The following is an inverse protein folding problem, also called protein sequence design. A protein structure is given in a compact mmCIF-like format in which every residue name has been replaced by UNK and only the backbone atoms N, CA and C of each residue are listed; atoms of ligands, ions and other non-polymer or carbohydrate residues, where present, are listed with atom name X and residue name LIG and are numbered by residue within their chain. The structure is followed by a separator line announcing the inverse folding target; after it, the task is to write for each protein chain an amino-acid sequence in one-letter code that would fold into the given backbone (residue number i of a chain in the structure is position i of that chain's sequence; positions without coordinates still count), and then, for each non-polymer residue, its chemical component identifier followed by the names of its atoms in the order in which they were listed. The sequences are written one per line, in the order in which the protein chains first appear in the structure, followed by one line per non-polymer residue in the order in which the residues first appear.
data_IF_028679196943
#
_entry.id   IF_028679196943
#
_cell.length_a   1.000
_cell.length_b   1.000
_cell.length_c   1.000
_cell.angle_alpha   90.00
_cell.angle_beta   90.00
_cell.angle_gamma   90.00
#
_symmetry.space_group_name_H-M   'P 1'
#
loop_
_entity.id
_entity.type
_entity.pdbx_description
1 polymer ?
#
# COMPACT_ATOMS: atom_id res chain seq x y z
N UNK A 1 2.09 -7.54 -21.85
CA UNK A 1 2.45 -7.78 -20.24
C UNK A 1 0.85 -7.24 -19.56
N UNK A 2 -0.26 -7.93 -19.45
CA UNK A 2 -1.25 -7.10 -18.54
C UNK A 2 -0.81 -7.10 -17.08
N UNK A 3 -0.46 -5.70 -16.44
CA UNK A 3 0.13 -6.13 -15.29
C UNK A 3 -1.42 -5.87 -14.27
N UNK A 4 -1.74 -6.66 -13.84
CA UNK A 4 -2.95 -7.00 -12.87
C UNK A 4 -2.66 -7.38 -11.73
N UNK A 5 -1.71 -5.90 -10.91
CA UNK A 5 -1.71 -6.19 -9.88
C UNK A 5 -1.92 -4.50 -9.30
N UNK A 6 -3.25 -3.80 -9.33
CA UNK A 6 -3.91 -3.28 -9.15
C UNK A 6 -4.45 -3.42 -7.55
N UNK A 7 -4.25 -2.38 -6.53
CA UNK A 7 -4.50 -3.02 -4.94
C UNK A 7 -6.03 -2.64 -5.02
N UNK A 8 -6.87 -3.62 -5.00
CA UNK A 8 -8.41 -2.99 -5.20
C UNK A 8 -8.68 -2.83 -3.89
N UNK A 9 -9.29 -2.03 -3.67
CA UNK A 9 -9.61 -1.10 -2.96
C UNK A 9 -11.46 -1.37 -2.99
N UNK A 10 -12.24 -1.78 -1.82
CA UNK A 10 -13.56 -0.96 -1.83
C UNK A 10 -14.16 0.40 -1.89
N UNK A 11 -15.09 0.55 -2.13
CA UNK A 11 -15.48 2.00 -2.80
C UNK A 11 -15.53 2.70 -1.11
N UNK A 12 -15.83 2.34 -0.41
CA UNK A 12 -15.53 2.98 1.01
C UNK A 12 -14.14 3.32 1.54
N UNK A 13 -13.02 2.23 1.10
CA UNK A 13 -12.26 2.68 1.59
C UNK A 13 -11.60 3.57 0.68
N UNK A 14 -11.63 3.21 -0.47
CA UNK A 14 -11.27 4.59 -1.59
C UNK A 14 -11.74 6.09 -0.99
N UNK A 15 -12.90 5.62 -0.19
CA UNK A 15 -13.80 6.75 -0.56
C UNK A 15 -12.40 7.95 0.93
N UNK A 16 -12.45 7.10 1.76
CA UNK A 16 -11.44 7.06 3.32
C UNK A 16 -10.19 7.96 2.71
N UNK A 17 -9.54 6.87 1.41
CA UNK A 17 -8.07 7.44 1.28
C UNK A 17 -8.27 8.54 0.81
N UNK A 18 -8.98 8.61 -0.58
CA UNK A 18 -9.34 10.35 -0.60
C UNK A 18 -9.23 11.18 0.19
N UNK A 19 -10.18 11.05 0.98
CA UNK A 19 -10.55 12.14 2.02
C UNK A 19 -8.83 12.20 3.43
N UNK A 20 -8.60 11.09 3.57
CA UNK A 20 -6.61 11.53 3.79
C UNK A 20 -5.72 12.25 2.90
N UNK A 21 -5.90 12.11 1.65
CA UNK A 21 -5.15 12.30 0.39
C UNK A 21 -5.56 14.53 0.88
N UNK A 22 -6.92 14.38 0.58
CA UNK A 22 -7.14 15.68 0.72
C UNK A 22 -6.48 16.76 2.10
N UNK A 23 -6.78 16.09 3.45
CA UNK A 23 -6.48 16.25 4.68
C UNK A 23 -5.28 16.51 4.73
N UNK A 24 -4.60 15.77 4.10
CA UNK A 24 -2.81 15.98 4.30
C UNK A 24 -2.56 17.33 3.18
N UNK A 25 -3.40 17.45 2.15
CA UNK A 25 -2.77 18.76 0.81
C UNK A 25 -3.25 19.73 2.37
N UNK A 26 -4.62 19.94 2.33
CA UNK A 26 -5.03 21.24 4.00
C UNK A 26 -4.33 21.67 4.96
N UNK A 27 -3.58 20.39 5.59
CA UNK A 27 -2.90 20.29 6.87
C UNK A 27 -1.58 20.78 6.47
N UNK A 28 -0.96 19.80 5.35
CA UNK A 28 0.74 20.20 5.39
C UNK A 28 1.19 21.22 4.18
N UNK A 29 0.14 21.63 3.49
CA UNK A 29 0.42 22.62 1.96
C UNK A 29 -0.45 23.72 1.85
N UNK A 30 -1.25 23.93 2.88
CA UNK A 30 -2.72 24.89 3.11
C UNK A 30 -3.09 25.16 1.89
N UNK A 31 -3.92 23.41 0.89
CA UNK A 31 -4.03 23.57 -0.17
C UNK A 31 -5.26 22.65 -0.03
N UNK A 32 -6.59 23.06 -0.30
CA UNK A 32 -8.04 22.61 -0.66
C UNK A 32 -8.06 21.92 -2.00
N UNK A 33 -7.98 20.81 -1.98
CA UNK A 33 -8.04 20.17 -3.18
C UNK A 33 -9.58 18.80 -2.69
N UNK A 34 -10.21 18.92 -4.23
CA UNK A 34 -11.13 18.24 -4.68
C UNK A 34 -11.29 16.39 -4.72
N UNK A 35 -12.53 16.04 -4.74
CA UNK A 35 -12.69 14.31 -4.31
C UNK A 35 -11.88 13.75 -5.80
N UNK A 36 -12.07 14.67 -7.06
CA UNK A 36 -10.71 14.15 -8.45
C UNK A 36 -9.81 14.12 -8.35
N UNK A 37 -9.05 15.28 -7.83
CA UNK A 37 -7.89 15.95 -7.86
C UNK A 37 -6.85 14.95 -6.64
N UNK A 38 -7.49 14.81 -5.30
CA UNK A 38 -7.20 13.82 -4.27
C UNK A 38 -7.29 12.07 -5.02
N UNK A 39 -8.28 12.12 -5.99
CA UNK A 39 -8.57 10.37 -6.16
C UNK A 39 -7.72 10.35 -7.07
N UNK A 40 -7.25 11.34 -8.21
CA UNK A 40 -5.77 11.09 -9.04
C UNK A 40 -4.45 10.70 -8.27
N UNK A 41 -3.95 11.44 -7.21
CA UNK A 41 -3.11 11.40 -6.65
C UNK A 41 -2.97 10.00 -6.28
N UNK A 42 -4.04 9.58 -5.63
CA UNK A 42 -4.38 8.24 -4.78
C UNK A 42 -3.85 7.00 -5.77
N UNK A 43 -4.60 7.18 -7.33
CA UNK A 43 -4.25 6.49 -8.45
C UNK A 43 -3.13 6.26 -8.51
N UNK A 44 -2.06 7.55 -8.72
CA UNK A 44 -0.55 7.58 -8.95
C UNK A 44 -0.25 6.79 -7.77
N UNK A 45 -0.29 6.46 -6.65
CA UNK A 45 0.21 5.98 -5.60
C UNK A 45 0.03 4.81 -5.92
N UNK A 46 -1.37 4.49 -6.10
CA UNK A 46 -1.35 2.74 -6.49
C UNK A 46 -0.98 2.04 -7.27
N UNK A 47 -0.61 2.94 -8.41
CA UNK A 47 0.08 2.39 -9.73
C UNK A 47 1.24 2.41 -10.11
N UNK A 48 2.02 3.81 -9.34
CA UNK A 48 3.34 3.42 -9.08
C UNK A 48 4.25 3.41 -8.03
N UNK A 49 3.86 3.61 -7.05
CA UNK A 49 4.23 3.21 -5.34
C UNK A 49 4.06 2.14 -5.39
N UNK A 50 2.92 1.58 -5.02
CA UNK A 50 1.65 0.29 -4.45
C UNK A 50 2.60 -0.63 -4.54
N UNK A 51 3.35 -1.15 -5.83
CA UNK A 51 3.95 -2.51 -6.22
C UNK A 51 5.61 -2.46 -5.50
N UNK A 52 6.01 -1.93 -4.87
CA UNK A 52 7.33 -1.85 -4.35
C UNK A 52 6.74 -1.85 -2.74
N UNK A 53 6.01 -1.21 -2.38
CA UNK A 53 5.53 -1.24 -1.08
C UNK A 53 5.24 -2.85 -0.96
N UNK A 54 4.20 -3.61 -1.95
CA UNK A 54 3.79 -4.88 -1.54
C UNK A 54 4.82 -6.06 -1.97
N UNK A 55 5.53 -5.90 -3.14
CA UNK A 55 6.55 -6.44 -2.49
C UNK A 55 7.59 -6.59 -1.88
N UNK A 56 8.39 -5.65 -1.09
CA UNK A 56 8.67 -5.79 -0.29
C UNK A 56 8.19 -6.56 1.12
N UNK A 57 6.80 -6.36 1.28
CA UNK A 57 5.83 -6.84 1.93
C UNK A 57 5.61 -8.06 2.09
N UNK A 58 5.89 -8.66 0.86
CA UNK A 58 5.71 -10.84 0.64
C UNK A 58 7.51 -10.65 1.05
N UNK A 59 8.36 -10.25 0.45
CA UNK A 59 9.60 -10.32 1.00
C UNK A 59 10.12 -10.29 2.71
N UNK A 60 9.27 -9.49 2.98
CA UNK A 60 9.71 -9.20 4.83
C UNK A 60 8.66 -10.23 5.29
N UNK A 61 7.41 -11.02 4.38
CA UNK A 61 6.71 -12.11 5.02
C UNK A 61 7.66 -13.47 4.91
N UNK A 62 8.50 -13.52 3.99
CA UNK A 62 8.86 -14.69 3.59
C UNK A 62 10.09 -14.75 4.70
N UNK A 63 10.95 -14.01 4.87
CA UNK A 63 12.06 -13.77 5.75
C UNK A 63 11.80 -14.36 6.95
N UNK A 64 10.59 -13.32 7.61
CA UNK A 64 10.19 -13.67 9.01
C UNK A 64 9.55 -15.58 8.54
N UNK A 65 8.74 -16.04 8.14
CA UNK A 65 8.39 -17.60 7.77
C UNK A 65 9.59 -18.48 7.43
N UNK A 66 10.63 -17.96 7.03
CA UNK A 66 11.75 -18.52 6.87
C UNK A 66 12.91 -19.21 8.06
N UNK A 67 12.68 -17.56 9.00
CA UNK A 67 13.89 -17.64 10.04
C UNK A 67 13.18 -18.73 11.02
N UNK A 68 11.66 -18.54 11.21
CA UNK A 68 10.79 -19.09 12.30
C UNK A 68 11.04 -20.86 11.75
N UNK A 69 10.70 -21.13 10.26
CA UNK A 69 11.18 -22.49 10.05
C UNK A 69 12.50 -22.92 10.57
N UNK A 70 13.40 -22.19 10.27
CA UNK A 70 14.99 -22.71 10.89
C UNK A 70 14.92 -22.99 12.05
N UNK A 71 14.39 -21.91 13.17
CA UNK A 71 14.21 -22.39 14.05
C UNK A 71 13.84 -23.68 14.40
N UNK A 72 12.24 -24.21 14.15
CA UNK A 72 11.69 -25.02 14.42
C UNK A 72 12.78 -26.10 13.58
N UNK A 73 13.55 -26.38 12.20
CA UNK A 73 14.62 -27.42 12.34
C UNK A 73 15.96 -27.37 13.02
N UNK A 74 16.12 -26.76 13.75
CA UNK A 74 16.57 -26.40 14.95
C UNK A 74 16.66 -27.34 16.16
N UNK A 75 15.46 -27.57 16.34
CA UNK A 75 14.71 -28.34 17.09
C UNK A 75 14.95 -29.76 17.98
N UNK A 76 15.39 -30.06 16.21
CA UNK A 76 15.72 -31.67 15.35
C UNK A 76 17.11 -31.89 15.83
N UNK A 77 17.44 -32.49 16.94
CA UNK A 77 18.87 -33.41 17.27
C UNK A 77 19.30 -34.14 16.65
#
# INVERSE_FOLDING_TARGET
MKKKNSVVLTKERRDEMISEVRNYFSAEREEEIGDLAAGLILDFIIEKLAPEFYNQAVYDSHQFMRDATEDLLALRK
#
